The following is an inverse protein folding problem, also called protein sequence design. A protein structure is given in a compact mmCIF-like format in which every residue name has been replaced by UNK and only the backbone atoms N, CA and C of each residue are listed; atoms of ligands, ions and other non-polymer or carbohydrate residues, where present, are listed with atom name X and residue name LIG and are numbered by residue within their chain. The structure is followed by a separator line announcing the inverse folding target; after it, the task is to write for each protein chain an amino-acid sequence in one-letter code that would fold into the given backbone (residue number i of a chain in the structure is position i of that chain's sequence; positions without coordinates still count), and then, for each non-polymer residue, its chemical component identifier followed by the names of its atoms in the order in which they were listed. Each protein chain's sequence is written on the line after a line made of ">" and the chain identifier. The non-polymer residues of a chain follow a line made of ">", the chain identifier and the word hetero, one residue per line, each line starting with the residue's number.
data_IF_556648947650
#
_entry.id   IF_556648947650
#
_cell.length_a   1.000
_cell.length_b   1.000
_cell.length_c   1.000
_cell.angle_alpha   90.00
_cell.angle_beta   90.00
_cell.angle_gamma   90.00
#
_symmetry.space_group_name_H-M   'P 1'
#
loop_
_entity.id
_entity.type
_entity.pdbx_description
1 polymer ?
#
# COMPACT_ATOMS: atom_id res chain seq x y z
N UNK A 1 2.12 -29.27 -4.69
CA UNK A 1 0.95 -29.32 -4.53
C UNK A 1 0.91 -27.85 -3.05
N UNK A 2 1.88 -28.46 -1.70
CA UNK A 2 1.88 -27.72 -0.45
C UNK A 2 2.76 -26.48 -0.92
N UNK A 3 3.77 -26.56 -2.00
CA UNK A 3 4.47 -25.28 -1.85
C UNK A 3 3.85 -23.97 -2.89
N UNK A 4 2.81 -24.62 -3.79
CA UNK A 4 1.82 -23.64 -4.60
C UNK A 4 1.18 -23.38 -3.76
N UNK A 5 0.46 -24.08 -2.63
CA UNK A 5 -0.91 -23.24 -1.70
C UNK A 5 -0.18 -22.23 -0.87
N UNK A 6 1.14 -22.57 -0.49
CA UNK A 6 2.02 -21.81 0.67
C UNK A 6 2.28 -20.57 -0.45
N UNK A 7 2.85 -20.61 -1.54
CA UNK A 7 2.68 -19.64 -2.32
C UNK A 7 2.03 -18.74 -2.90
N UNK A 8 0.65 -19.20 -2.97
CA UNK A 8 -0.10 -18.45 -2.60
C UNK A 8 -1.11 -17.96 -1.19
N UNK A 9 -0.77 -18.55 -0.09
CA UNK A 9 -1.07 -18.06 0.98
C UNK A 9 -0.37 -16.59 1.18
N UNK A 10 1.44 -16.89 1.13
CA UNK A 10 2.13 -15.68 1.50
C UNK A 10 1.63 -14.30 -0.24
N UNK A 11 1.46 -14.63 -1.24
CA UNK A 11 0.91 -13.99 -2.00
C UNK A 11 -0.27 -13.00 -1.34
N UNK A 12 -1.15 -13.37 -1.15
CA UNK A 12 -2.78 -12.99 -0.43
C UNK A 12 -2.43 -12.53 0.70
N UNK A 13 -1.44 -12.96 1.67
CA UNK A 13 -0.99 -12.06 3.08
C UNK A 13 -0.25 -10.86 2.34
N UNK A 14 0.45 -11.15 1.60
CA UNK A 14 1.36 -9.72 0.67
C UNK A 14 0.28 -8.58 0.11
N UNK A 15 -0.87 -9.46 -0.44
CA UNK A 15 -1.89 -8.55 -0.90
C UNK A 15 -2.69 -8.02 0.04
N UNK A 16 -3.02 -8.31 1.41
CA UNK A 16 -3.36 -7.67 2.31
C UNK A 16 -2.98 -6.38 3.11
N UNK A 17 -1.59 -6.72 3.42
CA UNK A 17 -0.49 -5.81 3.64
C UNK A 17 -0.44 -4.71 2.97
N UNK A 18 -0.74 -4.74 1.74
CA UNK A 18 -0.25 -3.75 0.70
C UNK A 18 -1.29 -2.86 0.57
N UNK A 19 -3.26 -3.58 0.82
CA UNK A 19 -4.28 -2.96 1.10
C UNK A 19 -4.22 -2.06 2.46
N UNK A 20 -3.59 -2.23 3.03
CA UNK A 20 -4.06 -1.92 5.02
C UNK A 20 -2.71 -0.99 4.83
N UNK A 21 -1.78 -0.69 4.28
CA UNK A 21 -1.02 0.09 3.81
C UNK A 21 -1.00 1.34 3.15
N UNK A 22 -2.05 1.02 1.91
CA UNK A 22 -2.32 2.03 1.29
C UNK A 22 -3.50 2.66 1.32
N UNK A 23 -4.32 2.25 2.19
CA UNK A 23 -5.51 2.74 3.01
C UNK A 23 -4.89 3.47 4.18
N UNK A 24 -3.99 3.30 4.98
CA UNK A 24 -3.75 3.90 6.04
C UNK A 24 -2.93 5.36 5.05
N UNK A 25 -2.24 5.55 4.66
CA UNK A 25 -1.32 6.10 3.67
C UNK A 25 -2.43 7.12 2.96
N UNK A 26 -3.72 7.06 2.39
CA UNK A 26 -4.74 7.96 1.81
C UNK A 26 -5.21 8.08 2.84
N UNK A 27 -5.37 8.00 4.37
CA UNK A 27 -6.26 8.67 4.76
C UNK A 27 -5.16 9.72 6.05
N UNK A 28 -3.63 9.35 5.77
CA UNK A 28 -2.78 10.46 6.49
C UNK A 28 -2.50 10.95 5.59
N UNK A 29 -2.50 11.20 4.55
CA UNK A 29 -2.14 12.13 2.64
C UNK A 29 -3.49 13.10 3.03
N UNK A 30 -4.30 12.75 3.11
CA UNK A 30 -5.73 13.42 3.17
C UNK A 30 -5.78 14.31 4.50
N UNK A 31 -5.18 13.84 5.66
CA UNK A 31 -5.15 15.15 6.19
C UNK A 31 -4.07 16.21 6.32
N UNK A 32 -3.41 15.61 5.02
CA UNK A 32 -1.98 17.01 4.83
C UNK A 32 -0.86 16.34 5.26
N UNK A 33 -1.04 15.42 5.80
CA UNK A 33 0.21 14.37 6.56
C UNK A 33 1.08 13.46 5.76
N UNK A 34 1.50 13.89 4.73
CA UNK A 34 2.18 12.85 3.88
C UNK A 34 3.45 12.03 4.07
N UNK A 35 4.63 12.21 5.14
CA UNK A 35 5.63 12.22 5.65
C UNK A 35 5.07 11.28 6.62
N UNK A 36 4.10 11.31 8.01
CA UNK A 36 3.58 10.36 8.02
C UNK A 36 3.06 9.23 7.92
N UNK A 37 2.58 9.54 6.17
CA UNK A 37 1.67 8.56 5.41
C UNK A 37 2.67 7.55 5.19
N UNK A 38 3.91 8.43 4.63
CA UNK A 38 4.89 7.25 4.06
C UNK A 38 5.47 6.20 5.00
N UNK A 39 5.88 7.09 6.45
CA UNK A 39 6.52 6.18 6.90
C UNK A 39 5.49 4.81 7.77
N UNK A 40 4.29 5.32 7.67
CA UNK A 40 3.10 4.44 8.11
C UNK A 40 3.08 3.20 7.05
N UNK A 41 3.01 3.53 5.86
CA UNK A 41 2.79 2.42 4.95
C UNK A 41 4.20 1.71 4.93
N UNK A 42 4.54 2.27 4.99
CA UNK A 42 6.38 1.43 4.93
C UNK A 42 6.56 0.48 6.27
N UNK A 43 6.18 1.18 7.13
CA UNK A 43 5.89 0.17 8.59
C UNK A 43 4.80 -0.87 8.46
N UNK A 44 3.41 -0.71 7.28
CA UNK A 44 2.57 -1.47 7.24
C UNK A 44 2.96 -3.07 5.75
N UNK A 45 3.29 -1.88 5.12
CA UNK A 45 4.00 -2.84 3.97
C UNK A 45 4.87 -3.65 3.63
N UNK A 46 5.23 -4.78 3.02
CA UNK A 46 5.81 -5.88 2.97
C UNK A 46 7.55 -5.25 2.53
N UNK A 47 8.17 -5.56 3.29
CA UNK A 47 9.43 -5.56 3.25
C UNK A 47 9.93 -5.32 1.40
N UNK A 48 10.70 -3.36 1.23
CA UNK A 48 11.05 -3.50 0.08
C UNK A 48 9.82 -2.64 -0.86
N UNK A 49 8.55 -2.63 -0.15
CA UNK A 49 7.66 -2.19 -1.47
C UNK A 49 7.91 -0.65 -1.09
N UNK A 50 7.63 -0.28 -2.82
CA UNK A 50 7.57 1.16 -2.47
C UNK A 50 6.15 1.86 -2.66
N UNK A 51 5.95 2.83 -2.28
CA UNK A 51 4.86 3.47 -1.71
C UNK A 51 4.79 5.19 -2.29
N UNK A 52 3.95 4.85 -3.28
CA UNK A 52 3.52 6.29 -3.98
C UNK A 52 2.15 7.05 -3.32
N UNK A 53 2.38 8.69 -3.09
CA UNK A 53 1.18 9.35 -2.80
C UNK A 53 1.11 10.48 -3.73
N UNK A 54 0.32 10.46 -4.61
CA UNK A 54 -0.41 11.55 -5.56
C UNK A 54 -1.99 12.19 -5.08
N UNK A 55 -1.93 13.30 -5.35
CA UNK A 55 -2.91 14.16 -5.28
C UNK A 55 -3.89 14.30 -6.48
N UNK A 56 -4.96 13.58 -6.64
CA UNK A 56 -5.85 13.59 -8.05
C UNK A 56 -7.15 14.84 -7.71
N UNK A 57 -7.17 15.88 -7.74
CA UNK A 57 -8.18 16.81 -7.39
C UNK A 57 -7.88 17.07 -5.67
N UNK A 58 -9.58 16.66 -5.44
CA UNK A 58 -9.91 16.36 -4.42
C UNK A 58 -9.49 15.27 -3.35
N UNK A 59 -8.98 14.52 -3.87
CA UNK A 59 -8.71 12.72 -3.55
C UNK A 59 -6.97 12.61 -3.40
N UNK A 60 -6.90 12.58 -2.46
CA UNK A 60 -5.40 11.39 -2.34
C UNK A 60 -5.35 9.68 -2.36
N UNK A 61 -4.24 9.79 -3.45
CA UNK A 61 -4.00 8.26 -4.19
C UNK A 61 -3.10 7.74 -3.23
N UNK A 62 -2.73 6.76 -2.26
CA UNK A 62 -2.09 6.01 -2.43
C UNK A 62 -1.61 4.23 -2.81
N UNK A 63 -0.71 4.54 -3.67
CA UNK A 63 -0.42 3.22 -4.02
C UNK A 63 0.92 2.44 -3.66
N UNK A 64 1.23 0.93 -3.43
CA UNK A 64 1.62 0.41 -2.51
C UNK A 64 1.79 -0.54 -3.45
N UNK A 65 3.44 -1.08 -3.96
CA UNK A 65 4.21 -1.96 -4.88
C UNK A 65 5.05 -2.97 -3.87
N UNK A 66 4.90 -4.37 -4.07
CA UNK A 66 5.93 -4.73 -3.27
C UNK A 66 6.12 -6.17 -4.21
N UNK A 67 7.45 -6.11 -4.34
CA UNK A 67 7.89 -7.41 -4.95
C UNK A 67 7.66 -8.88 -4.38
N UNK A 68 7.01 -9.87 -5.23
CA UNK A 68 7.24 -11.07 -4.35
C UNK A 68 8.59 -12.13 -3.67
N UNK A 69 9.33 -12.15 -2.92
CA UNK A 69 10.12 -12.97 -2.59
C UNK A 69 9.67 -14.45 -3.32
N UNK A 70 8.65 -15.20 -3.67
CA UNK A 70 8.26 -16.51 -3.71
C UNK A 70 7.90 -16.52 -4.61
N UNK A 71 7.52 -15.32 -5.47
CA UNK A 71 7.00 -15.53 -6.96
C UNK A 71 7.70 -14.27 -7.31
N UNK A 72 9.12 -14.04 -7.99
CA UNK A 72 10.01 -13.60 -8.36
C UNK A 72 9.51 -12.50 -9.87
N UNK A 73 8.61 -13.14 -10.35
CA UNK A 73 8.22 -11.73 -11.36
C UNK A 73 6.68 -11.48 -11.33
N UNK A 74 6.40 -11.70 -9.62
CA UNK A 74 5.13 -10.97 -9.17
C UNK A 74 4.80 -9.70 -8.87
N UNK A 75 4.76 -8.54 -9.01
CA UNK A 75 4.55 -7.53 -8.16
C UNK A 75 3.08 -7.27 -7.92
N UNK A 76 2.66 -7.59 -6.07
CA UNK A 76 1.54 -7.47 -5.73
C UNK A 76 1.40 -5.97 -5.44
N UNK A 77 0.00 -5.27 -5.86
CA UNK A 77 0.20 -3.96 -5.76
C UNK A 77 -1.24 -3.51 -4.85
N UNK A 78 -1.19 -2.55 -3.93
CA UNK A 78 -2.75 -1.87 -3.75
C UNK A 78 -2.21 -0.75 -3.74
N UNK A 79 -4.17 -0.19 -4.52
CA UNK A 79 -4.28 1.25 -4.70
C UNK A 79 -5.38 1.96 -3.48
N UNK A 80 -4.92 2.53 -2.86
CA UNK A 80 -5.88 3.30 -1.92
C UNK A 80 -6.76 4.89 -2.26
N UNK A 81 -8.01 5.14 -1.75
CA UNK A 81 -8.50 6.59 -2.57
C UNK A 81 -8.79 7.25 -0.95
N UNK A 82 -9.12 8.53 -1.01
CA UNK A 82 -9.32 8.87 -0.13
C UNK A 82 -9.43 10.42 -0.12
N UNK A 83 -10.52 11.40 0.35
CA UNK A 83 -10.93 12.40 -0.01
C UNK A 83 -10.00 13.50 0.98
N UNK A 84 -9.46 14.53 0.84
CA UNK A 84 -8.91 15.77 1.01
C UNK A 84 -9.61 16.17 2.50
N UNK A 85 -9.40 16.44 3.13
CA UNK A 85 -10.09 17.22 4.75
C UNK A 85 -9.91 18.84 4.08
N UNK A 86 -10.96 19.52 4.13
CA UNK A 86 -11.35 20.75 3.82
C UNK A 86 -10.57 21.28 5.04
N UNK A 87 -9.98 22.15 4.14
CA UNK A 87 -9.45 23.51 4.67
C UNK A 87 -10.64 24.24 5.73
N UNK A 88 -10.05 24.10 6.80
CA UNK A 88 -11.19 24.73 7.84
C UNK A 88 -10.69 26.50 8.17
#
# INVERSE_FOLDING_TARGET
>A
MLVLCLAGITAVSMQVRCVDAAREAALLAARGDEGSAVATARRLAPAGARVELHRDGDFLVATVVAHSNVLPTIDIAAKAVSAAEPSR
#
